data_IF_415547138073
#
_entry.id   IF_415547138073
#
_cell.length_a   1.000
_cell.length_b   1.000
_cell.length_c   1.000
_cell.angle_alpha   90.00
_cell.angle_beta   90.00
_cell.angle_gamma   90.00
#
_symmetry.space_group_name_H-M   'P 1'
#
loop_
_entity.id
_entity.type
_entity.pdbx_description
1 polymer ?
#
# COMPACT_ATOMS: atom_id res chain seq x y z
N UNK A 1 26.09 8.01 3.36
CA UNK A 1 26.58 9.18 2.79
C UNK A 1 27.31 8.51 1.26
N UNK A 2 28.34 8.16 1.33
CA UNK A 2 28.92 7.47 0.14
C UNK A 2 28.85 7.07 -1.28
N UNK A 3 27.90 6.70 -1.19
CA UNK A 3 26.94 6.29 -2.28
C UNK A 3 26.38 7.78 -3.24
N UNK A 4 25.99 8.96 -2.49
CA UNK A 4 24.83 10.15 -2.72
C UNK A 4 26.99 10.87 -3.61
N UNK A 5 27.71 11.01 -2.67
CA UNK A 5 28.87 11.59 -3.50
C UNK A 5 29.20 10.76 -4.27
N UNK A 6 29.28 9.26 -4.48
CA UNK A 6 29.47 8.67 -5.94
C UNK A 6 28.66 9.28 -6.95
N UNK A 7 26.92 9.65 -6.75
CA UNK A 7 25.97 10.12 -7.66
C UNK A 7 26.44 11.16 -8.42
N UNK A 8 26.94 12.18 -7.15
CA UNK A 8 27.31 13.58 -7.66
C UNK A 8 28.42 14.27 -9.05
N UNK A 9 29.50 12.40 -8.49
CA UNK A 9 30.69 12.58 -9.44
C UNK A 9 29.57 12.13 -10.86
N UNK A 10 29.31 11.08 -10.82
CA UNK A 10 28.61 10.41 -12.32
C UNK A 10 27.74 11.50 -12.55
N UNK A 11 26.82 12.64 -12.24
CA UNK A 11 26.06 13.00 -12.72
C UNK A 11 27.13 14.28 -13.50
N UNK A 12 27.92 14.75 -12.58
CA UNK A 12 28.79 15.63 -13.91
C UNK A 12 29.55 15.00 -15.16
N UNK A 13 30.03 13.82 -14.68
CA UNK A 13 30.24 13.11 -16.34
C UNK A 13 29.53 13.49 -17.58
N UNK A 14 30.07 13.92 -18.39
CA UNK A 14 29.47 14.16 -19.89
C UNK A 14 28.50 12.76 -20.21
N UNK A 15 29.19 11.83 -20.36
CA UNK A 15 28.46 10.13 -20.72
C UNK A 15 27.41 9.73 -18.94
N UNK A 16 27.07 11.20 -18.80
CA UNK A 16 25.97 10.99 -17.84
C UNK A 16 24.95 10.44 -17.98
N UNK A 17 24.15 8.96 -18.01
CA UNK A 17 22.47 8.67 -17.47
C UNK A 17 21.42 9.27 -17.45
N UNK A 18 20.37 9.42 -17.97
CA UNK A 18 19.15 10.36 -16.89
C UNK A 18 19.02 9.34 -15.71
N UNK A 19 19.03 9.47 -14.46
CA UNK A 19 18.95 9.14 -13.32
C UNK A 19 17.16 9.54 -13.13
N UNK A 20 16.42 8.38 -12.49
CA UNK A 20 15.40 8.29 -11.87
C UNK A 20 15.69 7.58 -10.71
N UNK A 21 14.86 8.71 -9.70
CA UNK A 21 14.95 8.25 -8.24
C UNK A 21 13.62 8.14 -7.56
N UNK A 22 13.38 7.24 -7.09
CA UNK A 22 11.59 7.10 -6.20
C UNK A 22 11.76 6.82 -5.13
N UNK A 23 11.08 7.60 -4.27
CA UNK A 23 10.97 8.00 -2.73
C UNK A 23 9.82 7.91 -2.11
N UNK A 24 9.29 7.16 -1.15
CA UNK A 24 8.22 7.50 -0.47
C UNK A 24 7.90 7.56 0.79
N UNK A 25 9.32 8.26 1.14
CA UNK A 25 10.13 9.01 2.15
C UNK A 25 9.89 10.24 2.11
N UNK A 26 8.79 11.54 3.19
CA UNK A 26 8.83 12.32 3.42
C UNK A 26 10.10 13.06 4.11
N UNK A 27 10.15 13.93 4.89
CA UNK A 27 11.35 13.52 5.75
C UNK A 27 12.49 12.85 6.67
N UNK A 28 13.67 12.68 6.18
CA UNK A 28 14.27 11.88 7.01
C UNK A 28 15.33 11.33 6.99
N UNK A 29 16.29 11.22 8.37
CA UNK A 29 17.77 11.11 8.45
C UNK A 29 18.22 10.74 7.02
N UNK A 30 19.38 11.16 6.93
CA UNK A 30 20.50 10.69 5.96
C UNK A 30 21.21 9.60 6.89
N UNK A 31 21.39 8.44 6.13
CA UNK A 31 21.64 7.42 6.13
C UNK A 31 23.50 7.89 6.49
N UNK A 32 24.16 6.96 7.88
CA UNK A 32 25.05 8.08 8.19
C UNK A 32 25.74 9.13 8.72
N UNK A 33 24.64 9.96 8.75
CA UNK A 33 25.03 11.10 9.56
C UNK A 33 23.42 11.62 10.66
N UNK A 34 23.67 12.57 11.44
CA UNK A 34 22.58 13.51 12.30
C UNK A 34 21.77 13.98 11.68
N UNK A 35 21.98 14.48 10.25
CA UNK A 35 20.95 15.60 9.69
C UNK A 35 19.97 14.81 8.95
N UNK A 36 18.67 15.53 9.50
CA UNK A 36 17.77 15.32 8.43
C UNK A 36 17.74 16.02 7.46
N UNK A 37 16.48 15.45 6.16
CA UNK A 37 16.90 16.36 5.03
C UNK A 37 15.75 15.99 4.26
N UNK A 38 14.87 16.32 3.16
CA UNK A 38 13.51 15.84 2.31
C UNK A 38 14.53 14.75 1.61
N UNK A 39 12.82 13.96 1.84
CA UNK A 39 13.81 12.56 0.65
C UNK A 39 15.02 11.11 1.96
N UNK A 40 15.51 12.05 2.54
CA UNK A 40 16.84 11.62 3.36
C UNK A 40 18.08 11.72 2.06
N UNK A 41 17.85 12.83 1.26
CA UNK A 41 19.27 13.20 0.56
C UNK A 41 19.64 14.18 0.29
N UNK A 42 21.02 14.23 0.40
CA UNK A 42 21.91 15.71 0.84
C UNK A 42 21.16 16.80 -0.11
N UNK A 43 20.96 17.64 0.23
CA UNK A 43 20.81 19.45 -0.24
C UNK A 43 21.47 19.60 -1.34
N UNK A 44 22.88 19.25 -1.34
CA UNK A 44 23.80 18.98 -2.81
C UNK A 44 23.29 18.60 -4.15
N UNK A 45 22.63 17.15 -3.79
CA UNK A 45 22.13 16.38 -5.18
C UNK A 45 20.59 16.92 -5.09
N UNK A 46 19.71 17.26 -4.31
CA UNK A 46 18.56 17.67 -4.24
C UNK A 46 18.05 18.77 -5.02
N UNK A 47 18.96 19.78 -4.79
CA UNK A 47 18.68 20.82 -5.81
C UNK A 47 18.91 20.51 -7.22
N UNK A 48 19.55 19.84 -7.58
CA UNK A 48 20.01 19.48 -9.05
C UNK A 48 18.73 18.71 -9.49
N UNK A 49 17.90 18.16 -8.71
CA UNK A 49 16.81 17.36 -9.26
C UNK A 49 15.18 18.00 -9.45
N UNK A 50 14.99 17.56 -10.33
CA UNK A 50 13.76 18.00 -10.90
C UNK A 50 12.62 16.83 -9.49
N UNK A 51 11.67 17.77 -9.21
CA UNK A 51 10.54 16.66 -8.11
C UNK A 51 9.44 16.81 -8.42
N UNK A 52 8.83 15.35 -9.14
CA UNK A 52 7.52 15.03 -9.23
C UNK A 52 7.01 14.27 -8.17
N UNK A 53 6.10 14.86 -8.33
CA UNK A 53 5.16 14.13 -7.18
C UNK A 53 3.77 13.79 -7.62
N UNK A 54 3.51 12.56 -7.44
CA UNK A 54 2.70 11.37 -7.71
C UNK A 54 1.43 11.49 -6.55
N UNK A 55 -0.12 11.68 -7.38
CA UNK A 55 -1.13 12.07 -6.79
C UNK A 55 -2.15 10.31 -6.02
N UNK A 56 -2.96 10.67 -5.46
CA UNK A 56 -3.17 9.55 -5.07
C UNK A 56 -4.49 8.85 -6.22
N UNK A 57 -4.66 7.80 -6.30
CA UNK A 57 -5.36 6.88 -7.44
C UNK A 57 -6.98 7.14 -6.61
N UNK A 58 -8.27 7.58 -7.79
CA UNK A 58 -9.65 7.18 -7.55
C UNK A 58 -9.69 6.06 -7.47
N UNK A 59 -11.37 5.51 -7.29
CA UNK A 59 -11.70 4.07 -7.04
C UNK A 59 -11.72 3.99 -8.68
N UNK A 60 -12.17 4.65 -9.62
CA UNK A 60 -12.28 4.38 -11.09
C UNK A 60 -11.36 3.94 -11.70
N UNK A 61 -9.87 4.48 -11.09
CA UNK A 61 -8.51 3.65 -11.64
C UNK A 61 -8.04 3.18 -11.50
N UNK A 62 -8.19 2.56 -10.57
CA UNK A 62 -8.50 1.46 -9.13
C UNK A 62 -9.09 0.15 -10.10
N UNK A 63 -10.05 -0.04 -10.44
CA UNK A 63 -11.20 -0.41 -11.49
C UNK A 63 -10.39 -0.71 -12.95
N UNK A 64 -9.93 0.32 -12.94
CA UNK A 64 -9.08 -0.24 -14.65
C UNK A 64 -7.76 -0.74 -14.59
N UNK A 65 -6.90 0.21 -13.62
CA UNK A 65 -6.20 -0.76 -13.33
C UNK A 65 -5.97 -2.63 -13.14
N UNK A 66 -6.82 -2.80 -12.14
CA UNK A 66 -7.58 -4.16 -11.87
C UNK A 66 -7.69 -4.96 -13.22
N UNK A 67 -8.65 -4.64 -13.67
CA UNK A 67 -9.31 -4.61 -15.14
C UNK A 67 -8.14 -5.03 -16.18
N UNK A 68 -6.93 -3.87 -15.97
CA UNK A 68 -5.96 -4.32 -17.20
C UNK A 68 -5.31 -5.71 -16.87
N UNK A 69 -5.05 -5.78 -14.92
CA UNK A 69 -4.10 -6.54 -14.72
C UNK A 69 -5.12 -8.31 -15.16
N UNK A 70 -6.00 -8.11 -14.67
CA UNK A 70 -7.12 -9.08 -15.14
C UNK A 70 -6.94 -9.74 -16.99
N UNK A 71 -6.80 -9.09 -17.52
CA UNK A 71 -6.46 -9.00 -18.72
C UNK A 71 -5.05 -9.57 -19.20
N UNK A 72 -4.10 -9.08 -18.89
CA UNK A 72 -2.74 -9.41 -18.55
C UNK A 72 -2.35 -10.92 -17.94
N UNK A 73 -3.19 -11.02 -16.96
CA UNK A 73 -3.21 -12.41 -16.30
C UNK A 73 -3.59 -13.75 -17.10
N UNK A 74 -4.82 -13.32 -18.05
CA UNK A 74 -5.50 -14.53 -18.50
C UNK A 74 -6.74 -15.08 -17.48
N UNK A 75 -7.24 -13.72 -16.44
CA UNK A 75 -8.22 -14.21 -15.41
C UNK A 75 -9.50 -13.67 -15.98
N UNK A 76 -10.91 -14.08 -15.41
CA UNK A 76 -11.54 -14.04 -16.17
C UNK A 76 -12.42 -13.68 -14.60
N UNK A 77 -13.17 -12.39 -14.25
CA UNK A 77 -13.69 -12.06 -13.36
C UNK A 77 -15.01 -11.60 -13.52
N UNK A 78 -15.98 -11.56 -12.49
CA UNK A 78 -17.41 -11.46 -12.93
C UNK A 78 -17.26 -9.62 -12.11
N UNK A 79 -18.32 -9.06 -12.49
CA UNK A 79 -18.07 -7.64 -12.68
C UNK A 79 -18.43 -7.28 -11.15
N UNK A 80 -19.11 -7.44 -10.48
CA UNK A 80 -19.55 -7.91 -9.30
C UNK A 80 -18.16 -7.69 -8.56
N UNK A 81 -17.51 -8.88 -8.73
CA UNK A 81 -16.08 -9.83 -7.93
C UNK A 81 -14.90 -8.08 -7.91
N UNK A 82 -14.97 -7.95 -9.31
CA UNK A 82 -13.97 -6.87 -9.91
C UNK A 82 -13.96 -5.39 -8.54
N UNK A 83 -15.29 -5.06 -8.91
CA UNK A 83 -15.84 -3.88 -8.38
C UNK A 83 -15.23 -3.59 -5.96
N UNK A 84 -15.68 -5.23 -6.07
CA UNK A 84 -15.41 -5.54 -4.61
C UNK A 84 -14.17 -5.67 -4.22
N UNK A 85 -12.95 -6.15 -5.45
CA UNK A 85 -11.76 -5.99 -5.53
C UNK A 85 -11.10 -4.49 -5.55
N UNK A 86 -11.90 -3.91 -5.92
CA UNK A 86 -11.27 -2.36 -6.01
C UNK A 86 -11.32 -1.48 -5.04
N UNK A 87 -12.54 -1.64 -4.15
CA UNK A 87 -12.99 -1.53 -3.09
C UNK A 87 -11.56 -2.11 -1.97
N UNK A 88 -11.49 -3.26 -1.94
CA UNK A 88 -10.20 -3.91 -1.25
C UNK A 88 -9.01 -3.33 -1.32
N UNK A 89 -8.78 -2.68 -2.42
CA UNK A 89 -7.39 -1.80 -3.14
C UNK A 89 -7.63 -1.05 -2.78
N UNK A 90 -8.51 0.35 -2.62
CA UNK A 90 -8.42 1.57 -2.15
C UNK A 90 -8.37 1.57 -0.03
N UNK A 91 -9.03 0.73 0.13
CA UNK A 91 -8.77 0.00 1.78
C UNK A 91 -7.70 -0.18 2.23
N UNK A 92 -6.95 -1.00 1.58
CA UNK A 92 -5.61 -1.30 2.25
C UNK A 92 -4.49 -1.15 0.58
N UNK A 93 -4.03 -1.89 -0.19
CA UNK A 93 -3.29 -1.29 -1.13
C UNK A 93 -3.72 -1.60 -2.34
N UNK A 94 -3.21 -1.55 -3.69
CA UNK A 94 -3.20 -2.00 -5.48
C UNK A 94 -2.38 -3.23 -5.28
N UNK A 95 -1.25 -3.29 -4.29
CA UNK A 95 -0.18 -4.16 -4.46
C UNK A 95 -1.12 -5.36 -3.76
N UNK A 96 -1.73 -5.89 -2.66
CA UNK A 96 -1.97 -6.74 -1.81
C UNK A 96 -3.43 -7.01 -3.37
N UNK A 97 -4.25 -6.39 -3.76
CA UNK A 97 -5.46 -6.32 -4.43
C UNK A 97 -4.82 -7.27 -5.88
N UNK A 98 -3.79 -6.33 -6.40
CA UNK A 98 -3.03 -7.80 -7.61
C UNK A 98 -2.45 -9.08 -6.80
N UNK A 99 -2.09 -8.96 -5.69
CA UNK A 99 -1.61 -10.21 -5.09
C UNK A 99 -3.05 -11.18 -5.21
N UNK A 100 -4.32 -10.82 -4.46
CA UNK A 100 -5.26 -11.24 -4.91
C UNK A 100 -6.21 -11.89 -5.96
N UNK A 101 -5.68 -11.46 -7.08
CA UNK A 101 -6.13 -11.74 -8.94
C UNK A 101 -5.49 -13.10 -8.62
N UNK A 102 -4.25 -13.54 -8.31
CA UNK A 102 -3.89 -14.99 -8.65
C UNK A 102 -4.51 -16.32 -7.67
N UNK A 103 -3.97 -15.71 -6.54
CA UNK A 103 -4.87 -16.47 -5.77
C UNK A 103 -6.27 -16.92 -5.69
N UNK A 104 -7.35 -15.44 -6.32
CA UNK A 104 -8.62 -15.77 -6.19
C UNK A 104 -8.67 -16.79 -7.95
N UNK A 105 -8.16 -16.76 -8.13
CA UNK A 105 -7.82 -18.05 -10.05
C UNK A 105 -7.45 -19.39 -9.50
N UNK A 106 -6.61 -19.16 -8.74
CA UNK A 106 -6.15 -20.68 -7.86
C UNK A 106 -7.54 -21.27 -7.11
N UNK A 107 -7.92 -20.41 -6.08
CA UNK A 107 -9.27 -20.38 -5.49
C UNK A 107 -10.36 -21.55 -6.81
N UNK A 108 -10.86 -20.40 -7.48
CA UNK A 108 -11.70 -20.79 -8.69
C UNK A 108 -11.28 -22.26 -9.63
N UNK A 109 -10.01 -22.12 -9.76
CA UNK A 109 -9.52 -23.11 -10.64
C UNK A 109 -9.61 -24.67 -10.11
N UNK A 110 -9.59 -24.90 -8.24
CA UNK A 110 -9.49 -25.80 -7.56
C UNK A 110 -11.36 -25.78 -7.51
N UNK A 111 -12.26 -25.01 -7.70
CA UNK A 111 -13.59 -25.41 -7.82
C UNK A 111 -13.75 -25.79 -9.59
N UNK A 112 -13.13 -25.87 -10.41
CA UNK A 112 -13.57 -26.10 -11.38
C UNK A 112 -14.32 -25.10 -12.24
N UNK A 113 -13.69 -24.19 -11.81
CA UNK A 113 -14.48 -22.63 -12.61
C UNK A 113 -13.51 -22.06 -13.19
N UNK A 114 -13.71 -21.51 -14.15
CA UNK A 114 -12.92 -20.35 -14.88
C UNK A 114 -12.89 -18.53 -14.47
N UNK A 115 -13.78 -18.71 -13.86
CA UNK A 115 -14.53 -17.37 -13.57
C UNK A 115 -14.35 -16.93 -12.26
N UNK A 116 -13.75 -16.48 -12.23
CA UNK A 116 -13.49 -15.31 -10.30
C UNK A 116 -14.67 -14.76 -9.87
N UNK A 117 -15.32 -15.73 -8.74
CA UNK A 117 -16.77 -14.80 -8.20
C UNK A 117 -16.20 -14.17 -6.75
N UNK A 118 -17.18 -13.56 -6.12
CA UNK A 118 -16.77 -12.66 -5.09
C UNK A 118 -16.25 -13.68 -3.69
N UNK A 119 -16.75 -14.48 -3.57
CA UNK A 119 -16.94 -15.61 -2.89
C UNK A 119 -15.10 -16.60 -2.01
N UNK A 120 -14.66 -16.47 -3.71
CA UNK A 120 -13.31 -16.77 -3.81
C UNK A 120 -12.34 -15.87 -3.78
N UNK A 121 -12.56 -14.13 -3.89
CA UNK A 121 -11.99 -13.25 -2.96
C UNK A 121 -11.95 -12.88 -1.43
N UNK A 122 -13.32 -13.60 -1.40
CA UNK A 122 -13.54 -12.78 0.21
C UNK A 122 -12.58 -14.34 0.72
N UNK A 123 -12.60 -15.66 0.23
CA UNK A 123 -11.75 -16.45 0.71
C UNK A 123 -10.28 -16.45 0.97
N UNK A 124 -9.64 -15.87 -0.68
CA UNK A 124 -8.57 -15.31 -0.42
C UNK A 124 -7.94 -14.10 0.58
N UNK A 125 -9.16 -13.32 1.13
CA UNK A 125 -8.78 -12.23 1.94
C UNK A 125 -8.61 -12.75 3.49
N UNK A 126 -9.58 -14.22 3.74
CA UNK A 126 -9.30 -14.28 4.64
C UNK A 126 -8.32 -15.21 5.02
N UNK A 127 -8.09 -16.05 4.18
CA UNK A 127 -6.45 -16.95 4.12
C UNK A 127 -5.11 -16.09 4.08
N UNK A 128 -5.47 -14.80 3.34
CA UNK A 128 -3.75 -13.85 2.85
C UNK A 128 -4.14 -12.91 3.71
N UNK A 129 -3.66 -12.23 4.92
CA UNK A 129 -3.63 -11.14 5.81
C UNK A 129 -2.98 -10.37 4.67
N UNK A 130 -3.31 -8.59 4.36
CA UNK A 130 -2.93 -7.58 4.55
C UNK A 130 -2.07 -7.27 6.01
N UNK A 131 -1.26 -6.21 5.45
CA UNK A 131 -0.50 -5.33 6.90
C UNK A 131 -1.09 -4.88 7.94
N UNK A 132 -1.95 -4.04 7.40
CA UNK A 132 -2.68 -3.41 8.28
C UNK A 132 -3.89 -4.73 9.06
N UNK A 133 -4.33 -5.17 8.95
CA UNK A 133 -4.75 -6.52 9.57
C UNK A 133 -3.67 -7.51 10.45
N UNK A 134 -2.34 -7.46 9.71
CA UNK A 134 -1.61 -8.51 10.37
C UNK A 134 -1.26 -7.73 11.67
N UNK A 135 -1.13 -6.33 12.09
CA UNK A 135 -0.38 -5.43 13.06
C UNK A 135 -1.76 -5.35 13.46
N UNK A 136 -3.03 -5.61 13.34
CA UNK A 136 -3.87 -5.49 14.69
C UNK A 136 -4.05 -6.56 15.03
N UNK A 137 -3.87 -7.58 14.52
CA UNK A 137 -3.29 -9.45 15.01
C UNK A 137 -2.24 -9.34 16.12
N UNK A 138 -0.79 -8.80 15.74
CA UNK A 138 0.09 -8.80 16.52
C UNK A 138 0.27 -7.98 17.30
N UNK A 139 -0.97 -6.87 17.97
CA UNK A 139 -0.81 -6.24 18.94
C UNK A 139 -2.09 -6.85 19.67
N UNK A 140 -2.99 -7.36 19.57
CA UNK A 140 -4.06 -9.05 20.08
C UNK A 140 -3.05 -9.72 20.81
N UNK A 141 -2.53 -10.17 20.03
CA UNK A 141 -1.76 -11.47 20.24
C UNK A 141 0.09 -11.14 21.11
N UNK A 142 0.40 -9.99 20.77
CA UNK A 142 1.77 -9.57 21.10
C UNK A 142 2.25 -9.70 22.39
N UNK A 143 1.62 -10.23 23.33
CA UNK A 143 2.23 -10.28 24.93
C UNK A 143 2.80 -12.20 24.75
N UNK A 144 2.25 -12.88 23.60
CA UNK A 144 2.94 -14.19 23.45
C UNK A 144 4.25 -14.39 22.60
N UNK A 145 4.43 -13.55 22.03
CA UNK A 145 5.73 -12.79 21.19
C UNK A 145 6.74 -12.37 21.96
N UNK A 146 8.17 -13.20 21.35
CA UNK A 146 9.01 -12.66 22.06
C UNK A 146 9.38 -11.27 21.92
N UNK A 147 9.72 -10.18 22.73
CA UNK A 147 9.96 -9.00 22.88
C UNK A 147 9.29 -8.46 22.81
N UNK A 148 7.95 -8.03 23.45
CA UNK A 148 6.79 -7.57 23.73
C UNK A 148 7.06 -6.71 25.16
N UNK A 149 8.12 -7.12 25.47
CA UNK A 149 8.40 -6.62 27.09
C UNK A 149 9.62 -5.40 26.54
N UNK A 150 8.47 -3.68 26.65
CA UNK A 150 8.90 -2.61 26.53
C UNK A 150 10.03 -2.06 26.11
N UNK A 151 10.23 -2.60 24.32
CA UNK A 151 10.69 -1.55 23.20
C UNK A 151 9.94 -0.53 22.27
N UNK A 152 9.75 0.17 23.10
CA UNK A 152 8.62 1.47 22.57
C UNK A 152 8.86 1.35 21.27
N UNK A 153 7.57 0.23 20.61
CA UNK A 153 7.89 0.77 19.08
C UNK A 153 6.76 1.82 19.10
N UNK A 154 7.84 2.91 18.35
CA UNK A 154 7.47 5.02 18.41
C UNK A 154 6.13 4.17 17.10
N UNK A 155 4.98 4.52 17.41
CA UNK A 155 3.98 4.16 16.41
C UNK A 155 4.67 5.47 15.50
N UNK A 156 4.57 5.21 14.20
CA UNK A 156 4.71 6.50 13.13
C UNK A 156 3.42 7.15 12.82
N UNK A 157 4.43 8.49 13.47
CA UNK A 157 3.65 9.44 13.38
C UNK A 157 2.55 9.30 12.40
N UNK A 158 1.34 9.06 12.22
CA UNK A 158 0.31 9.81 11.80
C UNK A 158 0.56 10.86 11.06
N UNK A 159 1.00 11.71 10.09
CA UNK A 159 0.86 13.10 9.72
C UNK A 159 -0.42 13.46 9.60
N UNK A 160 -0.78 14.14 10.48
CA UNK A 160 -2.15 14.95 10.84
C UNK A 160 -2.35 15.83 9.17
N UNK A 161 -2.48 15.48 8.34
CA UNK A 161 -3.08 16.78 7.53
C UNK A 161 -4.51 17.46 8.37
N UNK A 162 -3.95 18.56 8.79
CA UNK A 162 -5.47 18.86 9.32
C UNK A 162 -6.66 19.62 8.79
N UNK A 163 -7.77 18.59 8.97
CA UNK A 163 -8.70 18.50 8.53
C UNK A 163 -9.47 19.86 9.69
N UNK A 164 -9.67 20.79 9.13
CA UNK A 164 -10.56 21.98 9.95
C UNK A 164 -11.44 21.39 10.73
N UNK A 165 -12.28 21.71 12.46
CA UNK A 165 -13.06 21.42 12.76
C UNK A 165 -14.44 21.92 12.15
N UNK A 166 -15.64 20.74 12.13
CA UNK A 166 -17.07 21.33 12.26
C UNK A 166 -17.50 20.26 13.27
N UNK A 167 -17.90 19.95 14.36
CA UNK A 167 -18.43 19.16 15.26
C UNK A 167 -19.83 18.68 15.55
N UNK A 168 -19.70 17.29 15.13
CA UNK A 168 -21.41 16.86 15.31
C UNK A 168 -20.75 15.56 15.56
N UNK A 169 -21.55 15.11 17.11
CA UNK A 169 -21.37 13.90 18.00
C UNK A 169 -21.86 13.04 16.68
N UNK A 170 -21.75 11.93 16.73
CA UNK A 170 -21.95 10.48 16.36
C UNK A 170 -21.65 9.21 16.91
N UNK A 171 -22.21 8.75 17.96
CA UNK A 171 -21.46 7.94 18.67
C UNK A 171 -21.91 6.43 17.55
N UNK A 172 -20.87 5.74 17.56
CA UNK A 172 -21.02 4.71 16.62
C UNK A 172 -21.03 3.18 17.58
N UNK A 173 -21.80 2.46 17.78
CA UNK A 173 -21.90 1.21 18.07
C UNK A 173 -20.81 -0.08 17.47
N UNK A 174 -20.13 -0.71 18.33
CA UNK A 174 -19.54 -2.11 17.95
C UNK A 174 -20.54 -2.52 17.22
N UNK A 175 -20.72 -2.76 15.65
CA UNK A 175 -21.16 -3.53 14.68
C UNK A 175 -20.31 -3.99 13.58
N UNK A 176 -19.72 -5.20 13.26
CA UNK A 176 -20.36 -6.26 12.31
C UNK A 176 -20.71 -5.82 11.22
N UNK A 177 -19.64 -5.99 10.49
CA UNK A 177 -20.34 -6.20 8.80
C UNK A 177 -21.58 -6.80 8.74
N UNK A 178 -22.62 -5.96 8.21
CA UNK A 178 -23.44 -7.36 7.53
C UNK A 178 -23.72 -7.11 6.57
N UNK A 179 -23.76 -8.33 5.91
CA UNK A 179 -24.18 -8.81 4.31
C UNK A 179 -25.56 -8.46 4.07
N UNK A 180 -25.94 -7.53 3.68
CA UNK A 180 -27.36 -7.82 3.38
C UNK A 180 -26.99 -8.55 1.61
N UNK A 181 -27.94 -9.51 1.82
CA UNK A 181 -28.32 -10.33 0.39
C UNK A 181 -29.81 -9.50 -0.10
N UNK A 182 -29.74 -8.96 -0.69
CA UNK A 182 -30.91 -9.02 -1.60
C UNK A 182 -30.91 -9.64 -2.45
N UNK A 183 -32.10 -9.58 -2.97
CA UNK A 183 -32.61 -10.51 -4.65
C UNK A 183 -32.19 -10.04 -5.83
#
# INVERSE_FOLDING_TARGET
MKAFSFLNRVLESEISPVIIFATNRGITKIRGTEYTSPFGIPMDLLDRMLIISTEQLDLNDFQNILKLRCEEEDVEFEQKALQFLAKIAEQTSMRYAMQLITVSNVIAKRQKRNTVHMDDIKKAHDLFLDVGRSVDILDKIGGEYMFHDGADFEKPKKETHAKAASKAKVEVNENKVRIDEDE
#
